data_IF_293274210305
#
_entry.id   IF_293274210305
#
_cell.length_a   1.000
_cell.length_b   1.000
_cell.length_c   1.000
_cell.angle_alpha   90.00
_cell.angle_beta   90.00
_cell.angle_gamma   90.00
#
_symmetry.space_group_name_H-M   'P 1'
#
loop_
_entity.id
_entity.type
_entity.pdbx_description
1 polymer ?
#
# COMPACT_ATOMS: atom_id res chain seq x y z
N UNK A 1 -10.87 -11.45 16.73
CA UNK A 1 -11.87 -12.38 16.31
C UNK A 1 -11.53 -13.45 14.81
N UNK A 2 -11.82 -14.62 15.08
CA UNK A 2 -12.19 -15.43 14.40
C UNK A 2 -12.73 -15.67 13.27
N UNK A 3 -12.27 -15.22 12.04
CA UNK A 3 -13.13 -15.64 11.28
C UNK A 3 -12.92 -17.00 10.84
N UNK A 4 -14.82 -17.44 10.52
CA UNK A 4 -14.67 -18.79 9.85
C UNK A 4 -14.59 -18.52 7.99
N UNK A 5 -15.37 -19.77 7.36
CA UNK A 5 -14.81 -19.95 6.05
C UNK A 5 -15.80 -19.40 5.56
N UNK A 6 -17.13 -18.75 6.23
CA UNK A 6 -18.21 -18.07 5.40
C UNK A 6 -17.56 -16.51 5.05
N UNK A 7 -17.17 -16.26 6.27
CA UNK A 7 -16.17 -14.61 6.43
C UNK A 7 -15.18 -14.62 5.06
N UNK A 8 -14.14 -15.86 5.18
CA UNK A 8 -13.09 -15.73 4.19
C UNK A 8 -13.72 -15.93 2.55
N UNK A 9 -14.88 -16.25 2.83
CA UNK A 9 -15.58 -16.90 1.33
C UNK A 9 -15.74 -14.95 0.89
N UNK A 10 -16.41 -14.33 1.82
CA UNK A 10 -16.71 -13.11 1.73
C UNK A 10 -15.97 -12.27 1.61
N UNK A 11 -14.72 -12.34 2.05
CA UNK A 11 -13.54 -11.29 1.77
C UNK A 11 -13.21 -11.56 0.60
N UNK A 12 -13.04 -13.03 -0.22
CA UNK A 12 -12.25 -12.88 -1.19
C UNK A 12 -13.08 -12.37 -2.30
N UNK A 13 -14.37 -12.51 -2.23
CA UNK A 13 -15.24 -11.66 -3.07
C UNK A 13 -15.38 -10.18 -3.10
N UNK A 14 -15.16 -9.67 -2.28
CA UNK A 14 -15.17 -8.47 -1.86
C UNK A 14 -14.11 -7.68 -2.40
N UNK A 15 -12.28 -8.59 -2.53
CA UNK A 15 -11.40 -8.30 -2.71
C UNK A 15 -11.04 -8.51 -4.36
N UNK A 16 -11.84 -9.60 -5.10
CA UNK A 16 -11.82 -9.41 -6.57
C UNK A 16 -12.81 -7.96 -6.98
N UNK A 17 -13.92 -7.85 -6.07
CA UNK A 17 -14.48 -6.78 -6.73
C UNK A 17 -15.23 -6.31 -5.42
N UNK A 18 -15.20 -5.18 -5.31
CA UNK A 18 -15.23 -4.05 -3.95
C UNK A 18 -17.03 -3.17 -4.21
N UNK A 19 -17.09 -3.36 -5.34
CA UNK A 19 -18.77 -3.27 -5.85
C UNK A 19 -19.60 -4.30 -6.13
N UNK A 20 -19.47 -5.57 -5.94
CA UNK A 20 -19.93 -6.98 -5.88
C UNK A 20 -21.48 -6.20 -4.90
N UNK A 21 -22.87 -6.96 -5.50
CA UNK A 21 -23.76 -6.74 -4.40
C UNK A 21 -23.66 -7.84 -3.64
N UNK A 22 -24.60 -7.56 -2.60
CA UNK A 22 -25.32 -8.36 -1.53
C UNK A 22 -25.80 -9.66 -2.01
N UNK A 23 -26.68 -9.40 -2.80
CA UNK A 23 -27.44 -10.56 -3.97
C UNK A 23 -26.47 -11.56 -4.64
N UNK A 24 -25.35 -10.93 -5.31
CA UNK A 24 -24.59 -11.74 -6.13
C UNK A 24 -23.43 -12.63 -5.39
N UNK A 25 -22.96 -11.99 -3.82
CA UNK A 25 -22.74 -12.89 -2.85
C UNK A 25 -23.04 -14.17 -2.25
N UNK A 26 -24.71 -13.63 -1.88
CA UNK A 26 -25.53 -14.42 -1.90
C UNK A 26 -25.66 -15.93 -2.89
N UNK A 27 -25.67 -15.55 -4.20
CA UNK A 27 -25.86 -16.87 -5.33
C UNK A 27 -24.49 -17.44 -4.76
N UNK A 28 -23.46 -16.56 -5.32
CA UNK A 28 -22.22 -17.45 -5.04
C UNK A 28 -21.63 -17.91 -4.01
N UNK A 29 -22.29 -17.96 -2.60
CA UNK A 29 -21.42 -18.68 -1.64
C UNK A 29 -23.32 -19.52 -0.86
N UNK A 30 -24.24 -18.98 -1.82
CA UNK A 30 -25.59 -19.91 -1.15
C UNK A 30 -25.82 -19.40 -0.39
N UNK A 31 -26.05 -18.33 0.32
CA UNK A 31 -26.15 -17.81 1.74
C UNK A 31 -27.05 -17.24 1.58
N UNK A 32 -28.32 -16.57 2.69
CA UNK A 32 -29.36 -15.48 2.54
C UNK A 32 -28.47 -14.08 2.92
N UNK A 33 -29.35 -13.16 2.38
CA UNK A 33 -28.82 -11.63 1.92
C UNK A 33 -28.52 -11.13 3.37
N UNK A 34 -29.50 -11.35 4.77
CA UNK A 34 -29.47 -10.72 6.17
C UNK A 34 -27.99 -11.53 6.80
N UNK A 35 -27.86 -12.40 6.72
CA UNK A 35 -26.42 -12.93 7.35
C UNK A 35 -25.39 -12.50 7.07
N UNK A 36 -25.36 -12.10 5.29
CA UNK A 36 -24.06 -11.76 4.26
C UNK A 36 -24.02 -10.40 4.39
N UNK A 37 -25.12 -9.27 4.93
CA UNK A 37 -25.20 -7.73 5.35
C UNK A 37 -24.76 -7.70 6.97
N UNK A 38 -24.92 -8.50 7.63
CA UNK A 38 -24.77 -8.77 9.38
C UNK A 38 -23.20 -9.26 9.08
N UNK A 39 -22.31 -10.04 8.47
CA UNK A 39 -21.21 -10.27 8.51
C UNK A 39 -20.06 -9.12 8.02
N UNK A 40 -20.67 -9.22 6.98
CA UNK A 40 -20.11 -7.54 6.56
C UNK A 40 -19.92 -6.37 7.06
N UNK A 41 -20.71 -5.84 7.55
CA UNK A 41 -20.68 -5.09 9.05
C UNK A 41 -20.07 -5.25 10.68
N UNK A 42 -19.80 -6.60 10.85
CA UNK A 42 -19.05 -6.68 11.75
C UNK A 42 -17.75 -6.82 11.14
N UNK A 43 -17.39 -7.49 9.73
CA UNK A 43 -15.98 -7.42 9.26
C UNK A 43 -15.24 -5.54 9.43
N UNK A 44 -16.50 -4.83 8.80
CA UNK A 44 -16.02 -3.38 9.24
C UNK A 44 -15.76 -2.93 10.54
N UNK A 45 -16.69 -2.92 11.27
CA UNK A 45 -16.34 -2.38 12.45
C UNK A 45 -15.31 -3.31 13.35
N UNK A 46 -15.31 -4.80 13.03
CA UNK A 46 -13.84 -4.99 13.60
C UNK A 46 -12.25 -4.79 12.98
N UNK A 47 -12.77 -3.75 11.86
CA UNK A 47 -11.88 -3.37 11.26
C UNK A 47 -10.77 -4.27 10.30
N UNK A 48 -11.28 -5.88 10.15
CA UNK A 48 -11.39 -6.69 9.06
C UNK A 48 -10.90 -5.88 7.45
N UNK A 49 -11.91 -5.08 7.23
CA UNK A 49 -12.06 -4.46 6.03
C UNK A 49 -12.48 -3.04 6.55
N UNK A 50 -10.98 -2.59 6.23
CA UNK A 50 -10.23 -1.34 6.71
C UNK A 50 -11.38 -0.20 5.58
N UNK A 51 -11.22 -0.21 4.44
CA UNK A 51 -11.55 0.81 3.18
C UNK A 51 -12.29 0.02 1.56
N UNK A 52 -12.77 0.73 0.98
CA UNK A 52 -12.71 0.23 0.08
C UNK A 52 -12.20 1.16 -0.74
N UNK A 53 -11.36 0.94 -2.12
CA UNK A 53 -10.53 1.95 -2.87
C UNK A 53 -10.97 1.30 -4.15
N UNK A 54 -10.58 2.54 -5.03
CA UNK A 54 -10.71 2.28 -6.63
C UNK A 54 -8.98 1.86 -6.97
N UNK A 55 -8.82 0.90 -7.53
CA UNK A 55 -7.43 1.18 -8.59
C UNK A 55 -7.45 1.51 -9.60
N UNK A 56 -6.25 2.03 -9.52
CA UNK A 56 -5.98 3.14 -10.78
C UNK A 56 -4.77 2.41 -12.06
N UNK A 57 -4.60 3.12 -12.72
CA UNK A 57 -4.00 2.53 -14.12
C UNK A 57 -3.17 3.54 -13.99
N UNK A 58 -1.64 3.89 -13.53
CA UNK A 58 -1.17 4.63 -13.06
C UNK A 58 -0.45 5.03 -14.63
N UNK A 59 -0.14 4.54 -15.47
CA UNK A 59 -0.24 4.60 -16.63
C UNK A 59 -0.39 5.82 -17.44
N UNK A 60 -2.11 5.40 -17.40
CA UNK A 60 -3.08 6.15 -18.15
C UNK A 60 -3.23 7.56 -17.29
N UNK A 61 -2.27 7.96 -16.00
CA UNK A 61 -2.25 8.85 -15.22
C UNK A 61 -1.14 9.74 -15.23
N UNK A 62 -0.52 9.13 -16.31
CA UNK A 62 0.76 9.75 -16.53
C UNK A 62 2.40 9.54 -15.41
N UNK A 63 1.81 8.66 -14.57
CA UNK A 63 2.69 7.79 -13.35
C UNK A 63 3.55 6.90 -13.71
N UNK A 64 3.72 6.75 -14.96
CA UNK A 64 4.98 5.71 -15.79
C UNK A 64 5.85 5.30 -14.59
N UNK A 65 6.47 5.53 -13.85
CA UNK A 65 7.78 5.46 -13.46
C UNK A 65 7.31 4.81 -12.03
N UNK A 66 8.11 3.91 -11.96
CA UNK A 66 8.00 3.30 -10.34
C UNK A 66 9.51 3.28 -10.11
N UNK A 67 9.72 3.57 -8.53
CA UNK A 67 11.26 3.83 -7.96
C UNK A 67 10.73 2.75 -6.87
N UNK A 68 11.75 1.68 -6.20
CA UNK A 68 11.77 1.59 -4.55
C UNK A 68 13.69 2.14 -4.41
N UNK A 69 13.32 3.02 -3.61
CA UNK A 69 14.79 3.29 -2.54
C UNK A 69 14.45 2.81 -1.32
N UNK A 70 15.92 2.00 -0.77
CA UNK A 70 16.45 1.95 0.90
C UNK A 70 17.13 3.22 0.89
N UNK A 71 17.22 3.62 1.92
CA UNK A 71 17.07 4.21 2.73
C UNK A 71 17.81 4.62 4.46
N UNK A 72 18.93 4.71 4.63
CA UNK A 72 19.86 4.54 5.61
C UNK A 72 19.56 5.75 6.49
N UNK A 73 19.37 5.95 7.63
CA UNK A 73 20.07 7.25 8.32
C UNK A 73 21.03 6.86 9.09
N UNK A 74 21.33 7.96 9.15
CA UNK A 74 22.95 8.83 9.80
C UNK A 74 23.18 8.10 11.25
N UNK A 75 22.05 8.39 11.78
CA UNK A 75 21.87 7.87 13.35
C UNK A 75 20.69 7.04 13.59
N UNK A 76 20.36 5.94 14.07
CA UNK A 76 18.91 5.18 14.63
C UNK A 76 18.76 5.31 15.79
N UNK A 77 18.24 6.62 16.19
CA UNK A 77 18.19 6.89 17.48
C UNK A 77 16.20 7.32 16.73
N UNK A 78 15.62 7.30 18.09
CA UNK A 78 14.22 7.44 18.34
C UNK A 78 13.32 8.62 17.82
N UNK A 79 13.90 10.16 17.72
CA UNK A 79 13.95 10.93 17.15
C UNK A 79 14.21 10.90 15.83
N UNK A 80 14.81 10.30 14.63
CA UNK A 80 15.44 10.33 13.36
C UNK A 80 14.45 9.73 12.73
N UNK A 81 13.83 8.22 13.72
CA UNK A 81 13.19 7.40 12.94
C UNK A 81 11.45 8.02 12.83
N UNK A 82 11.20 9.27 14.01
CA UNK A 82 9.89 9.99 14.10
C UNK A 82 9.94 10.66 13.78
N UNK A 83 11.06 11.85 13.03
CA UNK A 83 11.14 13.02 12.15
C UNK A 83 10.94 12.39 10.75
N UNK A 84 11.91 11.40 10.43
CA UNK A 84 12.02 10.59 9.36
C UNK A 84 10.31 10.28 8.91
N UNK A 85 10.04 9.36 9.39
CA UNK A 85 8.39 9.40 9.08
C UNK A 85 7.21 10.45 9.29
N UNK A 86 7.27 11.04 9.73
CA UNK A 86 6.74 12.22 9.64
C UNK A 86 6.40 13.12 8.64
N UNK A 87 8.22 13.00 7.96
CA UNK A 87 7.94 13.75 6.73
C UNK A 87 7.95 12.87 5.65
N UNK A 88 8.23 12.21 5.43
CA UNK A 88 7.97 11.00 4.16
C UNK A 88 6.54 10.72 4.10
N UNK A 89 5.80 10.70 5.13
CA UNK A 89 4.64 11.01 5.34
C UNK A 89 3.62 11.90 4.88
N UNK A 90 4.00 13.10 4.00
CA UNK A 90 3.85 14.45 3.28
C UNK A 90 3.87 14.26 2.04
N UNK A 91 4.64 13.47 1.45
CA UNK A 91 5.37 13.18 0.24
C UNK A 91 4.50 12.04 -0.17
N UNK A 92 2.98 13.05 -1.64
CA UNK A 92 2.68 12.19 -2.38
C UNK A 92 3.11 11.08 -3.33
N UNK A 93 4.61 11.20 -3.79
CA UNK A 93 5.11 10.95 -4.23
C UNK A 93 5.10 9.14 -4.11
N UNK A 94 5.45 9.32 -2.60
CA UNK A 94 5.90 7.85 -1.72
C UNK A 94 4.30 7.10 -1.42
N UNK A 95 3.79 5.91 -2.09
CA UNK A 95 3.01 4.97 -1.87
C UNK A 95 3.04 4.20 -1.11
N UNK A 96 4.55 3.90 -0.51
CA UNK A 96 4.76 2.94 0.77
C UNK A 96 5.95 3.56 0.91
N UNK A 97 6.10 3.04 2.39
CA UNK A 97 6.57 3.19 3.30
C UNK A 97 7.00 2.05 4.34
N UNK A 98 8.00 0.98 4.43
CA UNK A 98 8.25 0.15 5.22
C UNK A 98 9.51 0.34 6.63
N UNK A 99 9.63 0.21 7.47
CA UNK A 99 10.99 -0.03 8.53
C UNK A 99 11.05 -1.45 8.60
N UNK A 100 12.55 -2.11 7.43
CA UNK A 100 13.05 -2.97 7.69
C UNK A 100 14.26 -3.45 9.14
N UNK A 101 14.55 -4.31 8.79
CA UNK A 101 16.00 -5.42 9.16
C UNK A 101 16.48 -5.39 8.33
N UNK A 102 17.86 -5.00 8.46
CA UNK A 102 18.55 -5.18 7.42
C UNK A 102 19.69 -4.52 7.23
N UNK A 103 20.77 -4.18 5.81
CA UNK A 103 21.65 -3.04 5.67
C UNK A 103 21.09 -1.69 5.52
N UNK A 104 20.14 -1.62 5.48
CA UNK A 104 19.15 -0.11 5.04
C UNK A 104 18.27 0.06 6.27
N UNK A 105 17.51 0.95 6.91
CA UNK A 105 16.72 1.13 7.66
C UNK A 105 15.07 1.48 7.16
N UNK A 106 14.97 2.13 5.92
CA UNK A 106 13.59 1.84 5.16
C UNK A 106 13.85 1.55 3.67
N UNK A 107 12.46 0.95 3.68
CA UNK A 107 12.15 0.99 1.96
C UNK A 107 10.74 1.29 1.59
N UNK A 108 10.98 2.50 0.71
CA UNK A 108 10.05 3.32 0.32
C UNK A 108 9.70 2.82 -1.36
N UNK A 109 8.51 2.91 -1.90
CA UNK A 109 7.80 2.21 -3.21
C UNK A 109 7.33 3.86 -3.64
N UNK A 110 7.96 4.72 -4.60
CA UNK A 110 7.62 5.89 -4.74
C UNK A 110 6.99 5.42 -6.39
N UNK A 111 5.98 6.65 -6.40
CA UNK A 111 6.01 6.82 -8.08
C UNK A 111 5.75 8.05 -8.71
N UNK A 112 6.04 8.57 -10.05
CA UNK A 112 6.22 9.50 -10.24
C UNK A 112 5.99 9.37 -12.23
N UNK A 113 5.99 10.50 -12.77
CA UNK A 113 6.05 10.59 -14.37
C UNK A 113 7.23 9.78 -14.96
N UNK A 114 8.46 10.45 -15.03
CA UNK A 114 9.79 10.29 -15.45
C UNK A 114 10.84 10.32 -14.58
N UNK A 115 11.88 10.11 -15.00
CA UNK A 115 13.18 10.03 -14.42
C UNK A 115 13.58 11.39 -13.48
N UNK A 116 13.43 12.50 -14.60
CA UNK A 116 13.52 13.76 -14.64
C UNK A 116 12.74 14.03 -13.40
N UNK A 117 11.30 13.51 -13.18
CA UNK A 117 10.81 14.57 -12.10
C UNK A 117 11.04 13.66 -11.04
N UNK A 118 11.82 12.86 -10.74
CA UNK A 118 12.17 11.50 -10.04
C UNK A 118 13.65 12.21 -9.38
N UNK A 119 14.02 12.59 -10.67
CA UNK A 119 15.60 13.56 -9.84
C UNK A 119 15.58 14.93 -9.07
N UNK A 120 14.21 15.42 -9.63
CA UNK A 120 14.17 16.57 -8.88
C UNK A 120 13.21 16.28 -7.44
N UNK A 121 12.25 15.42 -7.48
CA UNK A 121 11.84 14.76 -6.24
C UNK A 121 12.89 14.90 -5.15
N UNK A 122 14.23 13.77 -5.02
CA UNK A 122 15.36 13.39 -5.20
C UNK A 122 16.38 14.30 -4.51
N UNK A 123 16.37 15.58 -5.39
CA UNK A 123 17.65 16.48 -4.99
C UNK A 123 16.46 17.59 -4.22
N UNK A 124 15.45 17.88 -4.14
CA UNK A 124 14.64 18.58 -3.13
C UNK A 124 14.21 18.55 -1.97
N UNK A 125 13.78 17.04 -2.20
CA UNK A 125 12.64 16.47 -1.06
C UNK A 125 13.59 15.53 -0.28
N UNK A 126 14.68 14.13 -0.68
CA UNK A 126 14.40 13.42 0.24
C UNK A 126 16.18 13.37 0.19
N UNK A 127 17.08 13.56 -0.25
CA UNK A 127 18.75 13.54 -0.30
C UNK A 127 18.88 14.62 0.58
N UNK A 128 17.80 16.10 1.08
CA UNK A 128 18.04 16.87 1.69
C UNK A 128 17.63 17.06 3.16
N UNK A 129 17.42 15.30 3.53
CA UNK A 129 16.97 15.34 4.43
C UNK A 129 17.93 15.20 5.52
N UNK A 130 17.77 15.85 7.23
CA UNK A 130 19.55 15.92 7.78
C UNK A 130 19.96 14.43 8.19
N UNK A 131 18.71 13.89 8.57
CA UNK A 131 19.04 12.38 9.46
C UNK A 131 18.96 11.24 7.96
N UNK A 132 18.94 11.13 7.06
CA UNK A 132 19.48 10.38 5.65
C UNK A 132 20.92 10.14 5.38
N UNK A 133 21.64 9.20 5.48
CA UNK A 133 22.95 9.27 5.30
C UNK A 133 22.61 8.54 3.89
N UNK A 134 22.24 7.59 3.39
CA UNK A 134 22.39 7.18 1.65
C UNK A 134 21.14 6.50 1.77
N UNK A 135 20.81 6.72 -0.09
CA UNK A 135 19.40 6.36 -0.24
C UNK A 135 20.43 5.49 -1.75
N UNK A 136 19.64 4.19 -1.75
CA UNK A 136 20.12 3.39 -3.03
C UNK A 136 18.70 3.69 -4.02
N UNK A 137 18.88 3.77 -5.00
CA UNK A 137 17.49 4.10 -6.26
C UNK A 137 17.51 3.02 -6.77
N UNK A 138 16.02 2.67 -6.94
CA UNK A 138 16.28 1.21 -7.71
C UNK A 138 15.28 1.11 -8.65
N UNK A 139 15.55 1.35 -9.70
CA UNK A 139 14.27 1.81 -11.00
C UNK A 139 13.62 0.29 -11.45
N UNK A 140 12.02 0.05 -11.00
CA UNK A 140 11.66 -0.86 -11.87
C UNK A 140 11.55 -0.75 -13.37
N UNK A 141 12.18 -1.86 -13.93
CA UNK A 141 11.94 -1.79 -15.21
C UNK A 141 10.31 -2.47 -15.57
N UNK A 142 10.21 -3.54 -14.78
CA UNK A 142 9.02 -4.27 -15.35
C UNK A 142 7.96 -4.86 -13.88
N UNK A 143 7.11 -4.40 -13.75
CA UNK A 143 6.23 -5.15 -12.66
C UNK A 143 5.27 -6.63 -13.60
N UNK A 144 6.02 -7.45 -12.59
CA UNK A 144 5.43 -8.93 -13.05
C UNK A 144 4.33 -9.39 -12.38
N UNK A 145 3.81 -8.68 -11.35
CA UNK A 145 2.64 -8.79 -10.63
C UNK A 145 3.16 -7.90 -9.75
N UNK A 146 1.41 -7.75 -9.54
CA UNK A 146 0.84 -6.45 -8.78
C UNK A 146 -0.47 -7.00 -8.34
N UNK A 147 -1.05 -7.07 -6.99
CA UNK A 147 -1.95 -7.04 -6.40
C UNK A 147 -2.18 -6.68 -5.20
N UNK A 148 -3.44 -6.38 -4.60
CA UNK A 148 -3.92 -6.05 -3.42
C UNK A 148 -4.28 -6.96 -3.00
N UNK A 149 -5.12 -8.20 -3.19
CA UNK A 149 -5.39 -9.46 -2.61
C UNK A 149 -4.77 -10.11 -1.67
N UNK A 150 -5.03 -10.68 -0.76
CA UNK A 150 -4.86 -11.02 0.22
C UNK A 150 -4.85 -12.57 0.31
N UNK A 151 -3.93 -13.52 0.52
CA UNK A 151 -4.23 -15.30 0.15
C UNK A 151 -5.02 -15.74 1.51
N UNK A 152 -6.26 -15.66 1.43
CA UNK A 152 -7.37 -15.91 2.10
C UNK A 152 -7.63 -17.16 2.08
#
# INVERSE_FOLDING_TARGET
MILDELDRSILRLLQSNALITIKDISAAINLSMSPIHDRIKRLEQEGVIQKYVTLLDRKQLDLGLVVHCQVTLDKQTRNNFSEFEQTIAKFPEIISCSLVSGSFDYYLKLVTKDVETYNKFYQEKLAVLPMVAHINSLFVMDEIKTTTELPL
#
